data_IF_744529630623
#
_entry.id   IF_744529630623
#
_cell.length_a   1.000
_cell.length_b   1.000
_cell.length_c   1.000
_cell.angle_alpha   90.00
_cell.angle_beta   90.00
_cell.angle_gamma   90.00
#
_symmetry.space_group_name_H-M   'P 1'
#
loop_
_entity.id
_entity.type
_entity.pdbx_description
1 polymer ?
#
# COMPACT_ATOMS: atom_id res chain seq x y z
N UNK A 1 -5.01 13.30 -91.04
CA UNK A 1 -4.35 14.36 -90.06
C UNK A 1 -3.74 12.97 -88.75
N UNK A 2 -3.22 12.00 -88.96
CA UNK A 2 -3.50 11.35 -87.44
C UNK A 2 -2.07 11.60 -86.67
N UNK A 3 -2.43 11.74 -85.57
CA UNK A 3 -0.79 11.83 -84.45
C UNK A 3 -1.00 10.91 -83.65
N UNK A 4 -0.11 10.02 -83.47
CA UNK A 4 0.38 8.83 -82.64
C UNK A 4 0.61 9.25 -81.63
N UNK A 5 0.39 9.04 -80.74
CA UNK A 5 0.70 9.28 -79.16
C UNK A 5 1.51 7.62 -78.88
N UNK A 6 2.76 8.20 -78.04
CA UNK A 6 3.82 6.75 -77.32
C UNK A 6 3.35 7.07 -76.05
N UNK A 7 2.63 5.76 -75.54
CA UNK A 7 3.27 5.84 -74.19
C UNK A 7 4.42 4.83 -73.66
N UNK A 8 5.02 5.99 -73.20
CA UNK A 8 6.40 5.21 -72.17
C UNK A 8 6.18 4.79 -71.02
N UNK A 9 7.08 3.12 -70.76
CA UNK A 9 6.55 2.81 -70.02
C UNK A 9 7.64 3.12 -68.90
N UNK A 10 6.61 3.57 -67.73
CA UNK A 10 7.74 3.77 -66.54
C UNK A 10 7.56 2.21 -65.89
N UNK A 11 8.30 1.85 -65.25
CA UNK A 11 8.80 0.60 -64.87
C UNK A 11 8.90 1.50 -62.76
N UNK A 12 7.89 1.04 -62.60
CA UNK A 12 7.92 1.29 -60.59
C UNK A 12 8.92 0.15 -60.58
N UNK A 13 10.20 0.54 -59.81
CA UNK A 13 10.91 -0.35 -58.96
C UNK A 13 9.89 0.06 -57.35
N UNK A 14 9.44 -1.10 -56.87
CA UNK A 14 9.19 -1.27 -56.07
C UNK A 14 10.19 -1.24 -54.29
N UNK A 15 10.58 -0.21 -53.66
CA UNK A 15 11.33 -0.34 -52.65
C UNK A 15 10.51 -1.01 -51.77
N UNK A 16 11.09 -2.35 -51.65
CA UNK A 16 10.80 -2.64 -49.89
C UNK A 16 11.82 -2.49 -48.86
N UNK A 17 10.98 -1.35 -48.14
CA UNK A 17 11.14 -0.73 -46.50
C UNK A 17 10.99 -2.23 -45.97
N UNK A 18 11.96 -2.74 -45.20
CA UNK A 18 11.74 -3.84 -44.14
C UNK A 18 11.76 -2.81 -43.15
N UNK A 19 10.41 -2.69 -42.86
CA UNK A 19 9.85 -2.36 -41.58
C UNK A 19 10.67 -3.64 -40.55
N UNK A 20 10.80 -2.92 -39.22
CA UNK A 20 12.03 -3.79 -38.24
C UNK A 20 10.80 -4.95 -37.75
N UNK A 21 11.22 -6.25 -37.68
CA UNK A 21 10.10 -6.98 -37.22
C UNK A 21 9.96 -6.69 -36.03
N UNK A 22 8.59 -6.50 -35.56
CA UNK A 22 7.82 -6.38 -34.16
C UNK A 22 8.07 -7.97 -34.17
N UNK A 23 8.60 -7.71 -33.12
CA UNK A 23 8.47 -9.36 -32.32
C UNK A 23 7.73 -9.42 -31.52
N UNK A 24 6.58 -10.12 -32.22
CA UNK A 24 5.35 -10.39 -31.47
C UNK A 24 6.05 -11.55 -30.40
N UNK A 25 5.72 -10.52 -29.10
CA UNK A 25 5.88 -11.22 -27.67
C UNK A 25 5.20 -12.20 -27.20
N UNK A 26 5.32 -13.57 -27.03
CA UNK A 26 4.50 -13.99 -27.01
C UNK A 26 3.45 -14.26 -26.10
N UNK A 27 2.02 -14.41 -26.14
CA UNK A 27 1.00 -13.85 -24.79
C UNK A 27 1.50 -14.46 -23.58
N UNK A 28 1.35 -14.27 -22.46
CA UNK A 28 1.33 -14.88 -21.26
C UNK A 28 0.54 -16.35 -21.49
N UNK A 29 1.40 -17.32 -21.04
CA UNK A 29 0.82 -18.28 -20.74
C UNK A 29 -0.40 -18.81 -19.53
N UNK A 30 -1.44 -18.87 -19.77
CA UNK A 30 -2.78 -18.93 -18.03
C UNK A 30 -2.40 -19.88 -17.41
N UNK A 31 -1.39 -20.96 -17.82
CA UNK A 31 -1.24 -22.17 -16.71
C UNK A 31 -0.34 -21.45 -15.65
N UNK A 32 0.91 -20.67 -16.53
CA UNK A 32 1.69 -19.62 -15.84
C UNK A 32 1.47 -18.58 -14.91
N UNK A 33 0.61 -17.73 -15.45
CA UNK A 33 -0.21 -16.92 -14.32
C UNK A 33 -0.80 -17.70 -12.98
N UNK A 34 -1.57 -18.54 -13.80
CA UNK A 34 -2.24 -19.41 -12.43
C UNK A 34 -0.95 -19.83 -10.76
N UNK A 35 0.02 -20.63 -11.91
CA UNK A 35 1.07 -21.22 -10.52
C UNK A 35 1.69 -19.84 -9.92
N UNK A 36 1.93 -18.76 -10.72
CA UNK A 36 2.98 -17.77 -9.35
C UNK A 36 1.71 -17.35 -9.05
N UNK A 37 0.27 -16.75 -9.20
CA UNK A 37 -0.64 -16.64 -8.50
C UNK A 37 -0.51 -16.90 -7.38
N UNK A 38 -0.87 -18.63 -7.37
CA UNK A 38 -0.65 -19.46 -6.10
C UNK A 38 0.74 -19.51 -5.15
N UNK A 39 1.64 -18.97 -5.70
CA UNK A 39 2.80 -19.16 -5.43
C UNK A 39 2.97 -17.63 -4.39
N UNK A 40 2.54 -16.70 -4.81
CA UNK A 40 2.22 -15.18 -4.14
C UNK A 40 1.23 -15.36 -3.29
N UNK A 41 -0.02 -15.99 -3.47
CA UNK A 41 -0.93 -15.85 -2.25
C UNK A 41 -0.13 -16.85 -0.88
N UNK A 42 0.52 -17.85 -1.55
CA UNK A 42 1.31 -18.64 -0.10
C UNK A 42 2.14 -18.04 0.49
N UNK A 43 3.00 -17.08 -0.08
CA UNK A 43 4.97 -16.57 0.09
C UNK A 43 4.74 -15.24 0.18
N UNK A 44 3.66 -14.48 -0.30
CA UNK A 44 3.79 -12.73 0.05
C UNK A 44 2.56 -12.62 0.72
N UNK A 45 1.00 -12.78 0.01
CA UNK A 45 -0.06 -12.19 0.59
C UNK A 45 -0.30 -12.89 2.18
N UNK A 46 -0.40 -14.18 2.40
CA UNK A 46 -1.02 -14.84 3.99
C UNK A 46 0.21 -14.43 4.80
N UNK A 47 1.66 -15.05 4.53
CA UNK A 47 2.60 -14.33 5.62
C UNK A 47 2.10 -12.87 5.73
N UNK A 48 1.88 -12.20 5.11
CA UNK A 48 2.03 -10.65 5.44
C UNK A 48 0.83 -10.51 6.12
N UNK A 49 -0.76 -10.90 5.81
CA UNK A 49 -2.02 -10.85 6.62
C UNK A 49 -1.92 -11.83 7.81
N UNK A 50 -1.21 -12.81 8.41
CA UNK A 50 -0.84 -13.18 8.75
C UNK A 50 -0.11 -12.46 10.58
N UNK A 51 0.73 -11.82 10.20
CA UNK A 51 1.49 -10.71 10.91
C UNK A 51 0.41 -9.51 11.07
N UNK A 52 -0.38 -8.86 10.13
CA UNK A 52 -1.11 -7.93 10.61
C UNK A 52 -2.19 -8.79 11.42
N UNK A 53 -2.64 -9.48 11.38
CA UNK A 53 -3.50 -10.23 12.18
C UNK A 53 -3.07 -10.36 13.46
N UNK A 54 -1.61 -11.08 13.57
CA UNK A 54 -1.24 -11.51 14.75
C UNK A 54 -0.39 -10.42 15.78
N UNK A 55 -0.50 -8.92 14.95
CA UNK A 55 0.19 -7.75 15.55
C UNK A 55 -1.28 -7.28 16.29
N UNK A 56 -1.84 -7.41 15.35
CA UNK A 56 -3.66 -6.28 15.38
C UNK A 56 -3.86 -7.52 16.92
N UNK A 57 -3.82 -8.33 16.77
CA UNK A 57 -4.18 -9.45 18.15
C UNK A 57 -3.43 -9.14 19.71
N UNK A 58 -2.12 -8.95 19.19
CA UNK A 58 -1.24 -8.40 20.35
C UNK A 58 -1.69 -7.02 21.02
N UNK A 59 -2.08 -6.18 19.82
CA UNK A 59 -2.04 -4.78 20.21
C UNK A 59 -3.44 -4.86 21.02
N UNK A 60 -4.69 -5.71 20.12
CA UNK A 60 -5.66 -5.80 21.30
C UNK A 60 -5.64 -5.96 22.48
N UNK A 61 -4.64 -6.69 23.00
CA UNK A 61 -5.09 -7.81 24.08
C UNK A 61 -3.90 -6.63 25.22
N UNK A 62 -3.03 -6.01 24.35
CA UNK A 62 -1.65 -4.82 25.55
C UNK A 62 -3.23 -3.53 25.60
N UNK A 63 -4.27 -2.96 24.94
CA UNK A 63 -4.90 -2.19 25.37
C UNK A 63 -6.14 -2.51 26.08
N UNK A 64 -7.03 -3.71 25.99
CA UNK A 64 -7.48 -4.20 26.83
C UNK A 64 -7.08 -4.08 28.33
N UNK A 65 -5.47 -4.77 28.75
CA UNK A 65 -5.07 -4.67 30.24
C UNK A 65 -5.06 -3.36 29.92
N UNK A 66 -4.30 -2.54 29.25
CA UNK A 66 -4.11 -1.11 29.65
C UNK A 66 -5.52 -0.26 30.42
N UNK A 67 -6.64 -0.54 29.55
CA UNK A 67 -7.84 -0.30 29.94
C UNK A 67 -8.36 -0.22 31.34
N UNK A 68 -7.96 -1.62 31.82
CA UNK A 68 -8.19 -2.34 32.86
C UNK A 68 -7.19 -1.69 34.43
N UNK A 69 -6.09 -0.96 34.06
CA UNK A 69 -5.15 -1.12 34.58
C UNK A 69 -4.21 0.06 34.17
N UNK A 70 -4.62 1.25 33.69
CA UNK A 70 -3.62 2.01 33.49
C UNK A 70 -2.30 2.42 33.64
N UNK A 71 -1.18 2.44 33.31
CA UNK A 71 0.01 2.96 34.04
C UNK A 71 1.22 3.17 32.78
N UNK A 72 2.03 4.07 33.12
CA UNK A 72 3.21 4.62 32.68
C UNK A 72 3.43 3.84 31.07
N UNK A 73 4.08 2.44 31.88
CA UNK A 73 4.94 1.68 31.09
C UNK A 73 3.85 0.67 30.30
N UNK A 74 2.28 1.05 30.85
CA UNK A 74 1.48 0.25 29.93
C UNK A 74 1.09 0.78 28.95
N UNK A 75 0.67 2.07 28.76
CA UNK A 75 0.96 3.01 27.81
C UNK A 75 1.76 2.92 26.54
N UNK A 76 3.21 3.22 27.17
CA UNK A 76 4.10 2.73 26.26
C UNK A 76 4.28 1.25 25.41
N UNK A 77 3.90 0.70 26.12
CA UNK A 77 3.43 -0.99 25.78
C UNK A 77 2.15 -1.04 24.79
N UNK A 78 1.68 0.02 24.93
CA UNK A 78 0.79 -0.18 23.75
C UNK A 78 0.86 0.77 22.62
N UNK A 79 1.74 1.54 22.79
CA UNK A 79 2.32 2.95 21.57
C UNK A 79 3.01 1.91 21.04
N UNK A 80 3.98 1.14 21.88
CA UNK A 80 4.81 0.10 20.60
C UNK A 80 4.16 -1.24 20.16
N UNK A 81 3.06 -1.41 20.49
CA UNK A 81 2.61 -2.61 19.83
C UNK A 81 1.43 -1.81 18.74
N UNK A 82 0.92 -0.48 18.97
CA UNK A 82 0.57 0.17 17.89
C UNK A 82 1.53 0.44 16.81
N UNK A 83 2.92 0.62 17.03
CA UNK A 83 3.80 0.91 15.92
C UNK A 83 4.18 -0.31 15.29
N UNK A 84 4.13 -1.41 16.05
CA UNK A 84 3.97 -3.21 14.99
C UNK A 84 2.97 -3.23 14.46
N UNK A 85 1.79 -2.92 14.62
CA UNK A 85 0.16 -3.03 13.69
C UNK A 85 1.01 -2.12 12.20
N UNK A 86 1.05 -0.99 12.84
CA UNK A 86 1.40 -0.06 11.32
C UNK A 86 2.27 -0.91 10.92
N UNK A 87 3.34 -1.39 11.19
CA UNK A 87 4.82 -1.94 10.42
C UNK A 87 3.83 -3.17 9.61
N UNK A 88 3.13 -4.08 9.93
CA UNK A 88 2.48 -5.12 9.34
C UNK A 88 1.15 -4.13 8.66
N UNK A 89 1.02 -3.16 8.63
CA UNK A 89 0.09 -2.78 7.98
C UNK A 89 0.61 -1.89 6.40
N UNK A 90 1.59 -1.19 6.87
CA UNK A 90 2.23 -0.90 6.10
C UNK A 90 2.61 -1.85 4.82
N UNK A 91 3.17 -3.13 5.34
CA UNK A 91 3.42 -4.33 4.59
C UNK A 91 2.49 -5.31 3.35
N UNK A 92 1.30 -4.53 3.87
CA UNK A 92 -0.09 -4.75 2.87
C UNK A 92 -0.76 -4.11 2.23
N UNK A 93 -0.24 -2.82 2.45
CA UNK A 93 -1.08 -1.71 1.79
C UNK A 93 -1.00 -1.58 0.36
N UNK A 94 -0.28 -2.57 -0.37
CA UNK A 94 0.27 -2.77 -1.87
C UNK A 94 -0.89 -3.89 -2.45
N UNK A 95 -1.63 -3.98 -1.40
CA UNK A 95 -2.31 -5.53 -1.90
C UNK A 95 -4.08 -4.67 -1.69
N UNK A 96 -4.81 -3.93 -2.19
CA UNK A 96 -5.56 -3.15 -1.76
C UNK A 96 -6.45 -4.00 -2.67
N UNK A 97 -6.67 -4.44 -3.69
CA UNK A 97 -7.59 -5.33 -4.39
C UNK A 97 -7.93 -6.99 -3.67
N UNK A 98 -8.94 -7.25 -3.68
CA UNK A 98 -9.67 -8.70 -3.21
C UNK A 98 -10.25 -8.03 -2.04
N UNK A 99 -10.30 -9.37 -0.95
CA UNK A 99 -10.87 -9.03 0.15
C UNK A 99 -10.64 -7.26 1.08
N UNK A 100 -9.20 -6.74 0.72
CA UNK A 100 -9.12 -5.65 1.63
C UNK A 100 -10.07 -4.36 0.95
N UNK A 101 -10.46 -4.31 -0.78
CA UNK A 101 -10.76 -3.47 -1.19
C UNK A 101 -12.18 -3.38 -0.96
N UNK A 102 -13.26 -4.66 0.33
CA UNK A 102 -14.09 -4.90 -0.39
C UNK A 102 -14.83 -3.77 1.34
N UNK A 103 -16.03 -3.53 1.89
CA UNK A 103 -16.82 -2.59 2.76
C UNK A 103 -15.60 -1.40 3.25
N UNK A 104 -14.75 -0.97 2.48
CA UNK A 104 -14.03 0.01 3.14
C UNK A 104 -12.66 -0.38 4.09
N UNK A 105 -12.82 -1.48 4.23
CA UNK A 105 -12.14 -2.58 4.67
C UNK A 105 -10.48 -1.50 4.97
N UNK A 106 -9.61 -1.23 4.58
CA UNK A 106 -8.44 -0.68 4.29
C UNK A 106 -8.59 0.84 4.78
N UNK A 107 -10.05 1.39 4.70
CA UNK A 107 -9.72 2.85 5.09
C UNK A 107 -10.41 2.32 6.94
N UNK A 108 -10.93 1.12 7.04
CA UNK A 108 -11.31 1.03 8.29
C UNK A 108 -10.38 0.76 9.27
N UNK A 109 -9.77 0.14 8.39
CA UNK A 109 -8.05 -0.32 9.28
C UNK A 109 -6.89 0.92 9.19
N UNK A 110 -7.10 1.61 8.73
CA UNK A 110 -6.11 3.38 8.43
C UNK A 110 -6.70 4.58 7.62
N UNK A 111 -7.36 5.20 8.16
CA UNK A 111 -8.00 6.53 7.32
C UNK A 111 -7.21 7.39 7.38
N UNK A 112 -6.36 7.24 6.25
CA UNK A 112 -5.52 8.00 5.80
C UNK A 112 -5.01 8.14 3.82
N UNK A 113 -5.07 8.97 3.00
CA UNK A 113 -5.26 10.80 3.89
C UNK A 113 -6.33 10.98 4.33
N UNK A 114 -6.12 11.69 5.77
CA UNK A 114 -7.33 12.51 6.48
C UNK A 114 -7.73 14.05 5.79
N UNK A 115 -8.69 14.15 5.75
CA UNK A 115 -9.51 15.29 5.50
C UNK A 115 -9.99 16.29 6.76
N UNK A 116 -9.56 17.40 6.69
CA UNK A 116 -9.48 18.79 7.37
C UNK A 116 -9.89 18.00 9.09
N UNK A 117 -9.33 17.23 9.26
CA UNK A 117 -9.44 16.94 10.59
C UNK A 117 -10.43 16.08 11.64
N UNK A 118 -11.29 15.24 10.29
CA UNK A 118 -12.53 14.43 10.65
C UNK A 118 -11.97 13.48 11.84
N UNK A 119 -11.04 13.01 11.85
CA UNK A 119 -10.37 11.91 12.76
C UNK A 119 -10.60 12.48 14.16
N UNK A 120 -9.84 13.76 14.01
CA UNK A 120 -10.12 14.63 15.64
C UNK A 120 -11.32 15.02 15.76
N UNK A 121 -12.04 15.29 15.39
CA UNK A 121 -13.33 15.85 15.94
C UNK A 121 -14.42 14.85 15.58
N UNK A 122 -14.73 13.80 15.21
CA UNK A 122 -15.19 12.49 15.33
C UNK A 122 -14.70 12.09 16.88
N UNK A 123 -13.29 11.85 17.36
CA UNK A 123 -13.22 11.00 18.55
C UNK A 123 -13.64 12.01 19.47
N UNK A 124 -13.32 12.92 19.37
CA UNK A 124 -13.37 14.24 20.48
C UNK A 124 -15.31 14.07 21.27
N UNK A 125 -16.00 14.27 19.84
CA UNK A 125 -17.31 13.70 20.07
C UNK A 125 -18.14 12.85 20.36
N UNK A 126 -16.99 11.36 20.64
CA UNK A 126 -16.83 9.91 21.04
C UNK A 126 -16.86 10.36 22.57
N UNK A 127 -15.80 10.90 22.58
CA UNK A 127 -15.46 10.78 24.27
C UNK A 127 -16.59 11.84 24.87
N UNK A 128 -16.85 12.89 24.56
CA UNK A 128 -17.75 13.60 24.77
C UNK A 128 -19.11 12.94 25.27
N UNK A 129 -19.56 12.46 24.20
CA UNK A 129 -20.81 11.63 24.26
C UNK A 129 -20.88 10.17 25.36
N UNK A 130 -19.80 10.12 25.17
CA UNK A 130 -19.34 8.64 26.21
C UNK A 130 -20.62 7.72 25.75
N UNK A 131 -21.19 7.41 24.20
CA UNK A 131 -22.06 6.53 24.40
C UNK A 131 -21.72 4.85 24.60
N UNK A 132 -22.50 3.59 25.44
CA UNK A 132 -21.74 2.72 25.81
C UNK A 132 -21.97 1.89 24.45
N UNK A 133 -22.90 2.15 23.50
CA UNK A 133 -23.09 0.97 22.62
C UNK A 133 -21.83 1.06 21.31
N UNK A 134 -20.83 2.13 21.54
CA UNK A 134 -19.42 2.40 20.72
C UNK A 134 -18.56 1.06 21.27
N UNK A 135 -18.90 0.50 22.54
CA UNK A 135 -17.86 -0.14 23.14
C UNK A 135 -18.87 -2.13 22.85
N UNK A 136 -20.19 -2.50 22.63
CA UNK A 136 -20.61 -3.25 22.22
C UNK A 136 -19.93 -3.78 21.21
N UNK A 137 -19.62 -5.02 20.82
CA UNK A 137 -19.16 -5.93 19.88
C UNK A 137 -20.20 -5.37 18.34
N UNK A 138 -19.53 -4.96 17.53
CA UNK A 138 -19.78 -4.25 16.24
C UNK A 138 -20.14 -2.60 15.91
N UNK A 139 -20.35 -2.35 17.77
CA UNK A 139 -20.90 -1.09 17.60
C UNK A 139 -20.18 0.20 16.84
N UNK A 140 -19.16 -0.07 16.76
CA UNK A 140 -17.76 0.84 15.98
C UNK A 140 -17.94 0.26 14.34
N UNK A 141 -18.21 -0.69 13.92
CA UNK A 141 -17.97 -1.49 12.99
C UNK A 141 -19.66 -0.57 12.11
N UNK A 142 -20.35 -0.06 12.76
CA UNK A 142 -21.53 0.98 12.51
C UNK A 142 -21.05 2.58 12.22
N UNK A 143 -19.68 2.98 12.67
CA UNK A 143 -19.71 4.07 13.06
C UNK A 143 -18.85 4.84 11.40
N UNK A 144 -17.81 6.14 11.40
CA UNK A 144 -17.39 6.16 10.52
C UNK A 144 -16.27 5.52 10.30
N UNK A 145 -15.49 5.30 8.99
CA UNK A 145 -14.56 4.64 9.13
C UNK A 145 -13.02 5.01 9.26
N UNK A 146 -13.42 6.73 9.65
CA UNK A 146 -12.33 7.64 10.43
C UNK A 146 -12.34 7.19 11.93
N UNK A 147 -13.08 6.95 12.58
CA UNK A 147 -12.98 6.15 13.76
C UNK A 147 -12.62 5.30 13.99
N UNK A 148 -12.64 3.99 13.07
CA UNK A 148 -12.52 2.76 13.25
C UNK A 148 -11.36 1.91 13.76
N UNK A 149 -9.89 2.48 13.45
CA UNK A 149 -8.93 2.16 13.18
C UNK A 149 -7.67 2.89 13.18
N UNK A 150 -6.13 2.56 13.34
CA UNK A 150 -5.51 2.94 13.35
C UNK A 150 -4.90 4.19 13.46
N UNK A 151 -5.65 5.36 12.53
CA UNK A 151 -5.60 6.51 12.78
C UNK A 151 -6.06 7.26 14.02
N UNK A 152 -7.73 6.64 14.24
CA UNK A 152 -7.92 6.91 15.51
C UNK A 152 -7.49 6.57 16.91
N UNK A 153 -6.66 5.42 17.01
CA UNK A 153 -6.16 4.88 17.78
C UNK A 153 -4.82 6.04 18.11
N UNK A 154 -3.74 6.02 16.86
CA UNK A 154 -3.22 7.26 17.04
C UNK A 154 -3.74 8.65 17.94
N UNK A 155 -4.93 9.19 17.47
CA UNK A 155 -5.26 10.29 18.61
C UNK A 155 -5.68 9.86 20.05
N UNK A 156 -5.83 8.75 20.11
CA UNK A 156 -6.33 8.23 21.32
C UNK A 156 -4.83 8.28 22.27
N UNK A 157 -3.79 7.79 21.81
CA UNK A 157 -2.63 7.41 22.44
C UNK A 157 -1.52 8.09 21.90
N UNK A 158 -1.52 8.86 21.18
CA UNK A 158 -0.07 10.03 21.20
C UNK A 158 -0.82 11.35 20.53
N UNK A 159 -1.59 11.79 20.88
CA UNK A 159 -2.05 13.45 20.84
C UNK A 159 -1.32 14.29 22.36
N UNK A 160 -1.12 15.08 21.99
CA UNK A 160 -0.21 16.06 23.18
C UNK A 160 -0.48 15.95 24.01
N UNK A 161 0.01 16.29 25.07
CA UNK A 161 -0.69 15.77 26.87
C UNK A 161 -0.67 14.50 27.21
N UNK A 162 -1.12 13.24 26.20
CA UNK A 162 -2.16 11.78 26.49
C UNK A 162 -0.87 11.15 27.83
N UNK A 163 -1.46 11.06 28.50
CA UNK A 163 -0.18 10.67 29.48
C UNK A 163 -1.69 9.12 30.37
N UNK A 164 -1.05 8.41 30.94
CA UNK A 164 -1.48 7.30 31.58
C UNK A 164 -2.54 7.90 32.40
N UNK A 165 -2.46 9.16 33.16
CA UNK A 165 -3.26 10.11 33.62
C UNK A 165 -4.61 9.87 32.75
N UNK A 166 -4.91 10.29 31.61
CA UNK A 166 -5.67 10.26 30.70
C UNK A 166 -6.56 9.24 30.65
N UNK A 167 -5.74 7.99 31.33
CA UNK A 167 -6.88 6.91 31.14
C UNK A 167 -7.71 6.73 32.49
N UNK A 168 -7.41 7.36 33.46
CA UNK A 168 -7.55 6.96 35.02
C UNK A 168 -8.48 7.67 35.39
N UNK A 169 -8.94 7.64 36.67
CA UNK A 169 -9.70 8.50 37.72
C UNK A 169 -11.34 9.23 37.23
N UNK A 170 -11.78 9.37 36.65
CA UNK A 170 -13.48 9.63 36.23
C UNK A 170 -14.03 8.79 35.50
N UNK A 171 -15.17 9.39 34.61
CA UNK A 171 -15.72 8.06 33.93
C UNK A 171 -15.48 8.56 32.46
N UNK A 172 -14.52 9.78 32.17
CA UNK A 172 -14.07 9.52 30.53
C UNK A 172 -12.60 9.13 30.68
N UNK A 173 -11.32 9.26 31.71
CA UNK A 173 -10.81 8.71 31.78
C UNK A 173 -10.87 7.01 31.27
N UNK A 174 -11.44 6.42 32.03
CA UNK A 174 -11.77 5.11 31.92
C UNK A 174 -12.93 4.39 30.57
N UNK A 175 -13.76 5.80 29.76
CA UNK A 175 -14.56 5.28 28.62
C UNK A 175 -13.40 5.74 27.35
N UNK A 176 -12.50 6.69 27.90
CA UNK A 176 -11.05 6.88 26.77
C UNK A 176 -10.71 5.65 26.80
N UNK A 177 -9.79 4.50 27.45
CA UNK A 177 -9.73 3.50 27.94
C UNK A 177 -10.52 2.21 27.23
N UNK A 178 -11.08 2.06 27.47
CA UNK A 178 -12.68 1.11 26.51
C UNK A 178 -12.65 1.50 25.47
N UNK A 179 -12.51 2.90 24.68
CA UNK A 179 -12.59 3.15 23.09
C UNK A 179 -11.39 2.57 22.74
N UNK A 180 -10.36 2.87 23.43
CA UNK A 180 -9.48 2.56 22.55
C UNK A 180 -8.91 0.95 22.12
N UNK A 181 -9.22 0.40 23.63
CA UNK A 181 -9.59 -1.14 23.41
C UNK A 181 -10.51 -2.18 21.99
N UNK A 182 -11.64 -1.06 22.39
CA UNK A 182 -12.82 -1.55 21.43
C UNK A 182 -12.23 -1.47 19.79
N UNK A 183 -11.78 0.27 19.59
CA UNK A 183 -10.98 -0.11 18.25
C UNK A 183 -10.27 -0.77 17.97
N UNK A 184 -9.14 -1.28 18.65
CA UNK A 184 -8.56 -2.44 18.30
C UNK A 184 -9.02 -3.48 18.38
N UNK A 185 -10.41 -3.99 19.08
CA UNK A 185 -10.50 -5.56 19.23
C UNK A 185 -11.74 -5.14 17.23
N UNK A 186 -11.57 -3.74 16.73
CA UNK A 186 -12.46 -3.87 15.30
C UNK A 186 -11.29 -4.18 14.49
N UNK A 187 -9.70 -3.54 14.50
CA UNK A 187 -9.00 -3.75 13.80
C UNK A 187 -8.41 -5.02 13.61
N UNK A 188 -8.25 -5.76 14.50
CA UNK A 188 -7.93 -7.33 15.03
C UNK A 188 -9.20 -8.17 14.00
N UNK A 189 -10.73 -7.85 14.19
CA UNK A 189 -11.80 -8.51 13.33
C UNK A 189 -11.33 -8.59 12.16
N UNK A 190 -11.40 -7.40 11.52
CA UNK A 190 -10.80 -6.77 10.12
C UNK A 190 -9.84 -7.56 9.82
N UNK A 191 -8.39 -7.25 10.35
CA UNK A 191 -6.89 -8.24 9.79
C UNK A 191 -7.95 -9.52 9.45
N UNK A 192 -8.45 -9.97 10.48
CA UNK A 192 -8.48 -11.84 10.65
C UNK A 192 -9.53 -11.83 9.21
N UNK A 193 -10.67 -11.50 8.84
CA UNK A 193 -11.83 -11.20 7.95
C UNK A 193 -11.16 -10.76 6.55
N UNK A 194 -9.73 -9.62 6.35
CA UNK A 194 -8.84 -9.55 4.91
C UNK A 194 -7.96 -11.33 4.80
N UNK A 195 -7.34 -11.52 5.98
CA UNK A 195 -6.91 -12.94 6.32
C UNK A 195 -7.44 -13.76 5.64
N UNK A 196 -8.49 -14.30 5.91
CA UNK A 196 -9.21 -15.24 5.65
C UNK A 196 -9.88 -15.10 4.12
N UNK A 197 -10.22 -14.27 3.75
CA UNK A 197 -10.56 -13.96 2.84
C UNK A 197 -9.41 -13.97 1.77
N UNK A 198 -8.20 -13.69 1.63
CA UNK A 198 -6.78 -14.49 0.58
C UNK A 198 -6.70 -15.82 1.45
N UNK A 199 -6.60 -16.24 2.55
CA UNK A 199 -6.58 -17.77 2.30
C UNK A 199 -7.62 -18.68 1.53
N UNK A 200 -9.30 -17.90 1.59
CA UNK A 200 -10.22 -18.43 0.58
C UNK A 200 -9.35 -18.34 -1.00
N UNK A 201 -8.82 -17.25 -1.24
CA UNK A 201 -8.67 -16.82 -3.18
C UNK A 201 -7.41 -17.88 -3.26
N UNK A 202 -6.94 -18.38 -2.43
CA UNK A 202 -5.52 -19.95 -2.71
C UNK A 202 -6.13 -20.72 -4.15
N UNK A 203 -7.04 -21.38 -3.54
CA UNK A 203 -7.40 -22.62 -4.60
C UNK A 203 -7.79 -21.97 -6.00
N UNK A 204 -9.03 -21.21 -5.48
CA UNK A 204 -9.53 -20.48 -7.21
C UNK A 204 -8.22 -19.87 -8.08
N UNK A 205 -7.51 -19.04 -7.15
CA UNK A 205 -6.47 -18.16 -7.81
C UNK A 205 -5.20 -19.71 -8.74
N UNK A 206 -4.86 -20.23 -7.70
CA UNK A 206 -4.13 -21.84 -8.26
C UNK A 206 -4.84 -22.84 -9.15
N UNK A 207 -6.06 -22.35 -9.58
CA UNK A 207 -6.99 -23.19 -10.59
C UNK A 207 -6.96 -22.46 -11.76
N UNK A 208 -6.68 -20.81 -11.74
CA UNK A 208 -7.04 -19.88 -12.49
C UNK A 208 -8.50 -19.81 -13.03
N UNK A 209 -9.14 -19.99 -11.69
CA UNK A 209 -10.88 -19.34 -11.68
C UNK A 209 -10.93 -18.60 -11.37
N UNK A 210 -12.47 -17.53 -11.69
CA UNK A 210 -12.85 -16.22 -11.28
C UNK A 210 -12.88 -16.28 -10.06
N UNK A 211 -11.94 -14.99 -9.67
CA UNK A 211 -12.46 -14.57 -8.09
C UNK A 211 -12.38 -12.88 -7.79
N UNK A 212 -12.78 -12.57 -6.79
CA UNK A 212 -12.63 -11.24 -6.64
C UNK A 212 -11.71 -10.13 -6.89
N UNK A 213 -10.39 -11.24 -7.83
CA UNK A 213 -9.51 -10.20 -8.41
C UNK A 213 -9.35 -10.46 -9.88
N UNK A 214 -10.44 -10.83 -10.70
CA UNK A 214 -10.99 -11.02 -11.64
C UNK A 214 -11.25 -12.21 -12.74
N UNK A 215 -11.73 -12.64 -13.56
CA UNK A 215 -12.36 -13.70 -14.71
C UNK A 215 -11.32 -14.93 -14.87
N UNK A 216 -10.21 -14.42 -14.63
CA UNK A 216 -9.15 -15.30 -15.10
C UNK A 216 -8.17 -14.88 -14.09
N UNK A 217 -7.07 -15.80 -14.52
CA UNK A 217 -5.62 -15.59 -13.88
C UNK A 217 -4.60 -14.13 -14.50
N UNK A 218 -4.95 -14.50 -16.00
CA UNK A 218 -4.08 -13.08 -16.48
C UNK A 218 -4.97 -11.86 -15.68
N UNK A 219 -5.90 -11.81 -15.61
CA UNK A 219 -7.18 -10.82 -15.36
C UNK A 219 -6.14 -10.05 -13.61
N UNK A 220 -6.29 -11.07 -13.12
CA UNK A 220 -5.91 -11.74 -12.01
C UNK A 220 -4.15 -10.60 -11.51
N UNK A 221 -3.35 -11.24 -12.28
CA UNK A 221 -1.98 -10.19 -12.43
C UNK A 221 -2.02 -9.10 -12.90
N UNK A 222 -3.39 -8.65 -13.88
CA UNK A 222 -2.95 -7.36 -14.41
C UNK A 222 -3.63 -6.83 -12.85
N UNK A 223 -4.61 -6.92 -11.74
CA UNK A 223 -4.78 -6.40 -11.27
C UNK A 223 -3.73 -6.24 -10.02
N UNK A 224 -2.82 -6.75 -9.68
CA UNK A 224 -1.83 -7.02 -8.73
C UNK A 224 -0.47 -6.26 -9.28
N UNK A 225 -0.18 -6.35 -10.75
CA UNK A 225 0.71 -5.02 -11.12
C UNK A 225 -0.23 -4.30 -10.95
N UNK A 226 -1.23 -3.71 -11.39
CA UNK A 226 -1.80 -2.24 -11.30
C UNK A 226 -1.75 -1.77 -10.35
N UNK A 227 -2.30 -2.58 -9.29
CA UNK A 227 -1.73 -2.62 -7.73
C UNK A 227 -0.55 -1.68 -7.28
N UNK A 228 0.00 -2.34 -7.69
CA UNK A 228 1.34 -1.94 -7.21
C UNK A 228 1.87 -0.53 -7.80
N UNK A 229 1.55 -0.36 -9.12
CA UNK A 229 1.80 1.05 -9.64
C UNK A 229 1.23 2.25 -9.20
N UNK A 230 -0.06 1.86 -8.80
CA UNK A 230 -0.91 2.51 -7.55
C UNK A 230 -0.38 2.89 -5.96
N UNK A 231 0.39 1.82 -5.62
CA UNK A 231 0.68 2.16 -4.24
C UNK A 231 2.35 3.11 -4.73
N UNK A 232 2.75 2.53 -5.77
CA UNK A 232 4.48 3.42 -5.67
C UNK A 232 3.57 5.16 -6.02
N UNK A 233 2.79 5.17 -6.49
CA UNK A 233 2.19 6.78 -6.65
C UNK A 233 1.38 7.08 -5.74
N UNK A 234 1.10 6.38 -4.74
CA UNK A 234 0.89 6.51 -3.46
C UNK A 234 2.12 7.13 -2.13
N UNK A 235 3.03 6.54 -2.90
CA UNK A 235 4.34 6.55 -1.60
C UNK A 235 4.98 7.79 -2.11
N UNK A 236 5.13 8.26 -3.86
CA UNK A 236 5.47 9.10 -4.07
C UNK A 236 4.58 10.60 -3.80
N UNK A 237 3.51 10.08 -4.30
CA UNK A 237 2.75 11.64 -4.04
C UNK A 237 2.18 11.86 -2.76
N UNK A 238 1.43 11.20 -1.88
CA UNK A 238 0.56 11.14 -1.04
C UNK A 238 1.77 11.43 0.28
N UNK A 239 2.72 10.08 -0.07
CA UNK A 239 3.47 10.11 1.43
C UNK A 239 4.31 11.08 1.77
N UNK A 240 5.59 11.37 0.17
CA UNK A 240 6.74 12.25 -0.13
C UNK A 240 5.85 13.39 -0.68
N UNK A 241 5.72 13.36 -1.59
CA UNK A 241 5.23 14.74 -2.52
C UNK A 241 4.49 16.05 -1.61
N UNK A 242 3.34 14.99 -0.71
CA UNK A 242 2.45 16.06 -0.39
C UNK A 242 3.03 16.81 1.16
N UNK A 243 3.88 16.03 1.64
CA UNK A 243 4.63 16.58 3.07
C UNK A 243 5.61 17.69 2.49
N UNK A 244 6.07 17.67 1.92
CA UNK A 244 7.30 18.09 1.25
C UNK A 244 6.50 19.49 0.80
N UNK A 245 5.51 19.44 0.11
CA UNK A 245 5.08 21.02 -0.50
C UNK A 245 6.25 21.33 -1.94
N UNK A 246 6.15 22.54 -2.09
CA UNK A 246 6.91 22.93 -3.41
C UNK A 246 8.97 23.34 -2.92
N UNK A 247 8.70 23.83 -1.45
CA UNK A 247 9.90 24.27 -0.64
C UNK A 247 9.78 23.78 0.65
N UNK A 248 10.95 24.22 1.12
CA UNK A 248 10.73 23.59 3.13
C UNK A 248 10.08 25.03 3.91
N UNK A 249 9.51 25.82 2.80
CA UNK A 249 8.64 26.80 4.11
C UNK A 249 7.28 26.57 3.58
N UNK A 250 6.79 25.85 2.51
CA UNK A 250 5.79 25.93 2.37
C UNK A 250 5.19 23.93 2.34
N UNK A 251 6.20 22.97 3.10
CA UNK A 251 6.22 22.00 3.01
C UNK A 251 5.05 22.07 4.82
N UNK A 252 4.16 20.96 4.02
CA UNK A 252 2.83 20.31 4.98
C UNK A 252 3.32 19.35 5.96
N UNK A 253 3.59 19.16 7.49
CA UNK A 253 4.09 18.01 7.61
C UNK A 253 3.31 17.55 8.15
N UNK A 254 1.61 18.14 8.45
CA UNK A 254 0.78 17.58 9.08
C UNK A 254 0.05 16.97 8.58
N UNK A 255 0.25 16.42 7.18
CA UNK A 255 -0.29 15.65 6.36
C UNK A 255 0.38 14.32 6.05
N UNK A 256 1.31 14.24 6.92
CA UNK A 256 2.68 12.94 6.82
C UNK A 256 1.77 11.80 7.42
N UNK A 257 1.61 10.41 6.68
CA UNK A 257 1.13 9.47 7.52
C UNK A 257 1.49 9.06 8.73
N UNK A 258 0.96 8.79 9.59
CA UNK A 258 1.07 8.09 11.13
C UNK A 258 1.98 9.34 11.65
N UNK A 259 1.73 10.46 11.69
CA UNK A 259 2.37 11.80 11.93
C UNK A 259 2.87 11.50 13.60
N UNK A 260 1.82 11.02 14.32
CA UNK A 260 1.92 11.15 15.76
C UNK A 260 2.83 9.98 16.47
N UNK A 261 2.58 8.52 15.94
CA UNK A 261 3.32 7.82 16.17
C UNK A 261 5.23 7.71 15.51
N UNK A 262 5.46 8.87 14.65
CA UNK A 262 6.51 8.48 14.18
C UNK A 262 7.03 7.88 12.92
N UNK A 263 5.76 7.38 12.61
CA UNK A 263 6.51 5.90 11.77
C UNK A 263 6.58 6.37 10.04
N UNK A 264 6.00 7.54 9.87
CA UNK A 264 5.99 7.81 8.30
C UNK A 264 6.88 7.33 7.60
N UNK A 265 8.02 7.75 8.11
CA UNK A 265 9.59 7.17 7.20
C UNK A 265 9.65 5.50 7.35
N UNK A 266 9.12 4.98 8.32
CA UNK A 266 9.43 3.70 8.41
C UNK A 266 8.20 3.30 7.12
N UNK A 267 7.36 3.46 7.74
CA UNK A 267 5.91 3.08 6.60
C UNK A 267 6.88 2.99 5.29
N UNK A 268 7.02 4.20 4.55
CA UNK A 268 7.40 4.14 2.96
C UNK A 268 8.69 3.12 2.91
N UNK A 269 9.25 2.99 3.68
CA UNK A 269 10.61 2.07 3.69
C UNK A 269 9.59 0.55 3.71
N UNK A 270 8.86 0.34 4.29
CA UNK A 270 8.37 -1.03 4.23
C UNK A 270 7.38 -1.26 3.08
N UNK A 271 6.79 -0.08 2.49
CA UNK A 271 6.16 -0.28 1.35
C UNK A 271 6.98 -0.70 0.17
N UNK A 272 8.25 -0.08 0.21
CA UNK A 272 9.00 -0.31 -0.97
C UNK A 272 9.41 -1.77 -0.60
N UNK A 273 9.81 -2.19 0.53
CA UNK A 273 10.09 -3.39 0.55
C UNK A 273 9.02 -4.39 0.13
N UNK A 274 7.79 -4.27 0.53
CA UNK A 274 6.53 -5.55 0.36
C UNK A 274 6.50 -5.25 -1.04
N UNK A 275 6.29 -3.91 -1.98
CA UNK A 275 6.30 -4.11 -3.35
C UNK A 275 7.75 -4.73 -4.20
N UNK A 276 8.63 -4.32 -3.67
CA UNK A 276 9.81 -5.26 -3.72
C UNK A 276 9.69 -6.67 -4.43
N UNK A 277 9.06 -7.29 -2.91
CA UNK A 277 8.59 -8.95 -2.50
C UNK A 277 7.85 -9.13 -3.83
N UNK A 278 6.83 -8.39 -4.00
CA UNK A 278 5.34 -9.00 -4.89
C UNK A 278 6.02 -9.14 -6.29
N UNK A 279 7.02 -8.01 -6.53
CA UNK A 279 7.39 -7.91 -8.29
C UNK A 279 8.62 -9.22 -7.70
N UNK A 280 9.59 -9.23 -7.63
CA UNK A 280 11.13 -10.15 -7.48
C UNK A 280 10.40 -11.56 -6.73
N UNK A 281 9.74 -11.61 -5.94
CA UNK A 281 9.44 -12.84 -5.45
C UNK A 281 10.08 -12.85 -3.54
N UNK A 282 9.81 -13.47 -2.67
CA UNK A 282 10.53 -13.69 -1.27
C UNK A 282 10.14 -15.03 -0.77
N UNK A 283 10.57 -15.69 0.26
CA UNK A 283 10.78 -17.16 0.59
C UNK A 283 10.64 -17.97 0.10
N UNK A 284 11.49 -17.96 -1.06
CA UNK A 284 11.36 -18.81 -1.93
C UNK A 284 10.60 -18.74 -3.04
N UNK A 285 9.60 -17.88 -3.11
CA UNK A 285 8.22 -17.77 -3.94
C UNK A 285 8.53 -17.15 -5.28
N UNK A 286 7.94 -17.16 -6.27
CA UNK A 286 8.27 -16.41 -7.04
C UNK A 286 7.19 -14.58 -7.24
N UNK A 287 8.20 -13.86 -7.78
CA UNK A 287 7.42 -12.53 -8.00
C UNK A 287 6.52 -12.42 -9.19
N UNK A 288 5.88 -11.34 -9.55
CA UNK A 288 5.26 -11.06 -10.89
C UNK A 288 6.44 -11.02 -12.13
N UNK A 289 7.89 -10.76 -11.46
CA UNK A 289 8.96 -11.02 -12.82
C UNK A 289 9.02 -12.05 -13.27
N UNK A 290 8.56 -13.31 -12.62
CA UNK A 290 8.62 -14.76 -13.00
C UNK A 290 7.82 -15.18 -14.11
N UNK A 291 6.66 -13.78 -14.61
CA UNK A 291 6.33 -14.00 -15.82
C UNK A 291 7.19 -13.23 -17.29
N UNK A 292 8.31 -12.30 -16.42
CA UNK A 292 8.52 -11.98 -17.83
C UNK A 292 9.63 -12.80 -18.88
N UNK A 293 9.29 -12.50 -20.03
CA UNK A 293 10.16 -13.42 -21.21
C UNK A 293 11.64 -13.58 -21.06
N UNK A 294 11.28 -15.06 -21.52
CA UNK A 294 12.55 -16.11 -21.55
C UNK A 294 13.74 -14.85 -22.45
N UNK A 295 14.90 -14.69 -22.17
CA UNK A 295 16.16 -14.06 -22.74
C UNK A 295 16.65 -12.71 -22.06
N UNK A 296 17.08 -12.00 -23.18
CA UNK A 296 18.21 -10.90 -22.40
C UNK A 296 17.15 -10.11 -21.97
N UNK A 297 16.19 -9.61 -22.76
CA UNK A 297 14.83 -8.53 -22.38
C UNK A 297 14.43 -8.57 -20.90
N UNK A 298 14.00 -9.58 -20.63
CA UNK A 298 13.13 -10.17 -19.42
C UNK A 298 14.52 -10.02 -18.50
N UNK A 299 15.70 -11.07 -18.61
CA UNK A 299 16.88 -10.47 -17.58
C UNK A 299 17.05 -8.64 -17.03
N UNK A 300 17.16 -8.72 -18.29
CA UNK A 300 17.45 -6.86 -18.06
C UNK A 300 16.94 -5.99 -17.37
N UNK A 301 15.29 -6.26 -17.32
CA UNK A 301 13.90 -5.98 -16.81
C UNK A 301 14.22 -5.61 -15.19
N UNK A 302 14.17 -7.17 -14.60
CA UNK A 302 14.52 -7.98 -13.96
C UNK A 302 15.61 -7.46 -12.81
N UNK A 303 16.69 -7.30 -13.32
CA UNK A 303 18.27 -6.58 -12.75
C UNK A 303 17.86 -5.23 -12.62
N UNK A 304 17.43 -4.29 -13.47
CA UNK A 304 17.13 -2.79 -13.38
C UNK A 304 15.90 -2.43 -12.16
N UNK A 305 15.25 -3.57 -12.06
CA UNK A 305 13.73 -3.52 -10.99
C UNK A 305 14.73 -3.76 -9.36
N UNK A 306 15.44 -5.01 -9.30
CA UNK A 306 16.19 -5.08 -8.52
C UNK A 306 17.29 -4.45 -8.40
N UNK A 307 17.98 -3.45 -8.77
CA UNK A 307 19.00 -2.08 -8.69
C UNK A 307 17.91 -0.95 -8.04
N UNK A 308 16.57 -0.49 -9.06
CA UNK A 308 15.66 0.13 -8.62
C UNK A 308 15.45 -0.12 -7.27
N UNK A 309 14.82 -1.20 -7.04
CA UNK A 309 13.78 -1.31 -5.31
C UNK A 309 15.14 -0.74 -4.45
N UNK A 310 16.57 -1.94 -4.36
CA UNK A 310 17.64 -1.48 -3.67
C UNK A 310 17.93 -0.49 -3.32
N UNK A 311 17.76 0.66 -4.56
CA UNK A 311 18.37 2.50 -4.18
C UNK A 311 17.33 2.78 -3.47
N UNK A 312 15.52 2.73 -4.12
CA UNK A 312 14.84 3.09 -3.35
C UNK A 312 14.20 2.82 -1.70
N UNK A 313 14.75 1.66 -1.30
CA UNK A 313 14.90 1.26 -0.29
C UNK A 313 16.14 2.20 1.01
N UNK A 314 17.35 1.88 0.34
CA UNK A 314 18.55 2.67 0.67
C UNK A 314 17.70 4.17 0.98
N UNK A 315 17.14 4.84 0.27
CA UNK A 315 17.04 6.14 0.00
C UNK A 315 16.10 6.39 1.30
N UNK A 316 15.00 5.77 1.30
CA UNK A 316 14.10 5.59 2.50
C UNK A 316 14.85 5.28 3.97
N UNK A 317 15.55 4.72 3.86
CA UNK A 317 16.39 4.41 5.24
C UNK A 317 17.33 5.89 6.05
N UNK A 318 17.86 6.33 4.42
CA UNK A 318 18.54 7.56 4.71
C UNK A 318 17.34 8.38 5.69
N UNK A 319 16.75 8.72 5.16
CA UNK A 319 15.73 9.67 5.81
C UNK A 319 15.59 9.89 7.49
N UNK A 320 16.37 10.36 8.13
CA UNK A 320 16.83 10.54 9.60
C UNK A 320 15.90 11.06 10.14
N UNK A 321 15.18 11.13 10.02
CA UNK A 321 13.61 10.96 11.10
C UNK A 321 12.44 11.19 10.51
N UNK A 322 11.53 11.01 11.21
CA UNK A 322 9.55 11.03 10.82
C UNK A 322 9.69 12.04 9.23
N UNK A 323 8.73 11.71 8.91
CA UNK A 323 9.07 12.93 7.49
C UNK A 323 8.17 14.57 7.39
N UNK A 324 7.66 14.37 8.40
CA UNK A 324 6.82 15.02 8.78
C UNK A 324 7.94 16.47 9.05
N UNK A 325 8.85 15.87 10.10
CA UNK A 325 10.44 16.54 11.11
C UNK A 325 11.09 17.09 9.77
N UNK A 326 11.48 15.77 8.81
CA UNK A 326 12.59 16.21 7.46
C UNK A 326 12.56 16.92 6.86
N UNK A 327 11.11 17.38 6.05
CA UNK A 327 10.43 18.11 5.14
C UNK A 327 10.33 19.02 6.04
N UNK A 328 10.44 19.68 7.01
CA UNK A 328 10.23 21.30 7.25
C UNK A 328 12.05 21.52 7.59
N UNK A 329 12.94 20.46 7.44
CA UNK A 329 14.53 20.70 8.05
C UNK A 329 15.14 21.11 6.36
N UNK A 330 16.02 22.15 5.85
CA UNK A 330 16.48 21.99 4.38
C UNK A 330 17.86 20.85 4.51
N UNK A 331 17.80 20.68 5.58
CA UNK A 331 19.35 19.42 5.34
C UNK A 331 18.84 18.34 5.41
N UNK A 332 17.94 17.91 5.95
CA UNK A 332 16.88 16.19 5.66
C UNK A 332 16.27 16.31 4.60
N UNK A 333 15.40 17.54 4.63
CA UNK A 333 14.56 17.34 2.98
C UNK A 333 14.73 16.66 2.07
N UNK A 334 16.55 17.37 1.72
CA UNK A 334 17.15 16.59 0.27
C UNK A 334 16.99 14.57 0.44
N UNK A 335 16.38 14.28 1.58
CA UNK A 335 16.59 12.80 1.78
C UNK A 335 14.75 11.96 0.93
N UNK A 336 14.32 12.71 1.69
CA UNK A 336 12.89 12.67 1.71
C UNK A 336 12.72 12.82 -0.41
N UNK A 337 13.28 14.04 -0.84
CA UNK A 337 13.14 14.51 -1.79
C UNK A 337 13.86 13.04 -3.31
N UNK A 338 15.28 12.62 -2.27
CA UNK A 338 15.38 11.54 -3.10
C UNK A 338 15.37 10.29 -2.91
N UNK A 339 14.47 9.90 -2.42
CA UNK A 339 13.33 8.62 -1.98
C UNK A 339 12.51 8.87 -3.04
N UNK A 340 11.66 10.05 -3.33
CA UNK A 340 10.85 10.28 -3.92
C UNK A 340 11.19 10.13 -5.37
N UNK A 341 12.04 10.95 -6.07
CA UNK A 341 12.77 10.54 -7.05
C UNK A 341 13.42 8.93 -7.32
N UNK A 342 13.58 8.48 -6.77
CA UNK A 342 13.59 6.57 -6.41
C UNK A 342 12.19 6.17 -6.62
N UNK A 343 11.53 6.58 -5.96
CA UNK A 343 9.82 6.06 -6.24
C UNK A 343 9.26 6.45 -7.28
N UNK A 344 9.56 7.49 -8.16
CA UNK A 344 9.46 7.83 -9.68
C UNK A 344 10.32 7.07 -11.00
N UNK A 345 11.17 6.58 -10.23
CA UNK A 345 11.99 5.72 -11.15
C UNK A 345 11.65 4.75 -11.23
N UNK A 346 11.05 4.43 -10.29
CA UNK A 346 10.51 2.98 -9.86
C UNK A 346 9.04 2.85 -11.13
N UNK A 347 8.35 3.99 -10.89
CA UNK A 347 6.89 3.34 -11.19
C UNK A 347 7.48 3.28 -12.90
N UNK A 348 8.58 4.44 -13.36
CA UNK A 348 8.30 5.06 -14.83
C UNK A 348 9.18 3.29 -15.29
N UNK A 349 9.96 2.96 -14.44
CA UNK A 349 10.78 1.24 -15.33
C UNK A 349 9.56 0.18 -15.45
N UNK A 350 8.29 0.55 -14.17
CA UNK A 350 7.45 -0.67 -14.15
C UNK A 350 6.34 -0.28 -15.35
N UNK A 351 6.09 0.95 -15.73
CA UNK A 351 4.94 1.47 -17.27
C UNK A 351 5.69 1.56 -18.18
N UNK A 352 7.31 1.95 -18.54
CA UNK A 352 7.72 1.76 -19.74
C UNK A 352 8.68 0.52 -20.09
N UNK A 353 8.87 0.03 -19.25
CA UNK A 353 9.96 -1.30 -19.32
C UNK A 353 8.85 -3.02 -18.93
N UNK A 354 8.29 -2.93 -17.74
CA UNK A 354 7.86 -4.19 -17.46
C UNK A 354 6.66 -4.12 -17.96
N UNK A 355 5.71 -3.37 -17.69
CA UNK A 355 4.39 -3.77 -18.47
C UNK A 355 3.94 -4.25 -19.79
N UNK A 356 4.89 -3.59 -20.56
CA UNK A 356 5.25 -3.93 -22.27
C UNK A 356 5.47 -5.28 -22.18
N UNK A 357 6.24 -5.64 -21.54
CA UNK A 357 7.02 -7.05 -22.12
C UNK A 357 5.86 -8.48 -21.09
N UNK A 358 5.28 -7.50 -20.21
CA UNK A 358 4.41 -8.45 -19.68
C UNK A 358 2.61 -8.30 -20.62
N UNK A 359 2.59 -7.90 -21.54
CA UNK A 359 1.68 -7.62 -22.11
C UNK A 359 0.24 -7.30 -21.25
N UNK A 360 0.55 -5.96 -20.31
CA UNK A 360 -0.39 -5.55 -19.31
C UNK A 360 -0.55 -4.18 -20.08
N UNK A 361 -1.78 -3.97 -20.93
CA UNK A 361 -2.39 -2.66 -20.99
C UNK A 361 -2.59 -1.87 -19.33
N UNK A 362 -2.05 -0.62 -19.25
CA UNK A 362 -1.82 0.28 -18.56
C UNK A 362 -3.12 1.49 -18.60
N UNK A 363 -4.55 1.19 -17.93
CA UNK A 363 -5.59 1.67 -18.39
C UNK A 363 -5.62 3.22 -16.57
N UNK A 364 -6.41 3.72 -16.97
CA UNK A 364 -6.56 4.87 -16.32
C UNK A 364 -6.61 4.56 -14.77
N UNK A 365 -5.97 4.93 -13.75
CA UNK A 365 -6.07 4.09 -12.03
C UNK A 365 -7.18 5.47 -11.71
N UNK A 366 -7.85 4.90 -10.23
CA UNK A 366 -8.50 5.71 -9.52
C UNK A 366 -7.81 7.16 -9.33
N UNK A 367 -6.73 7.48 -9.42
CA UNK A 367 -5.32 8.51 -8.98
C UNK A 367 -5.63 9.86 -9.71
N UNK A 368 -5.82 8.89 -11.46
CA UNK A 368 -5.71 10.17 -12.62
C UNK A 368 -6.74 10.89 -13.16
N UNK A 369 -8.03 10.99 -11.89
CA UNK A 369 -9.05 11.40 -12.23
C UNK A 369 -9.71 13.05 -11.65
N UNK A 370 -8.40 13.71 -10.76
CA UNK A 370 -8.93 14.54 -10.36
C UNK A 370 -8.37 15.68 -11.22
#
# INVERSE_FOLDING_TARGET
MQRRRMIGLMSAAALSILLPGRFALAAREPAGDAAVLGGLVRTHALPRFDALAGAAGIYAERLAQFAAAPTADGLESCRAAHRAVYDAWAGVQHLRAGPLSMELRADRIAFWPERAGVVQRQILAMLKARDPKLLDPGGLARQSAAVQGLTALERLLFDEGVTAASFQGDEAGRFRGALAAAVAQNVLAISREVRDGWKALEAPLTAGEQTALGPDAGSAVNVLFTGSLTALQVVADQKLLAPLGPNAGEAKPAVAEALRSGQSARNVRINLEALRALLLGEGGGPGLTALLPAGDAGAQARRALEDGFTAAVRAAEAIPAPINVAVADPAKRKTVEATLQRAKDLRNLLTGTVAPLLDISIGFNELDGD
#
